data_IF_334544234292
#
_entry.id   IF_334544234292
#
_cell.length_a   1.000
_cell.length_b   1.000
_cell.length_c   1.000
_cell.angle_alpha   90.00
_cell.angle_beta   90.00
_cell.angle_gamma   90.00
#
_symmetry.space_group_name_H-M   'P 1'
#
loop_
_entity.id
_entity.type
_entity.pdbx_description
1 polymer ?
#
# COMPACT_ATOMS: atom_id res chain seq x y z
N UNK A 1 -12.59 13.06 -0.77
CA UNK A 1 -11.25 13.08 -1.17
C UNK A 1 -10.42 13.35 -0.19
N UNK A 2 -10.91 14.15 0.72
CA UNK A 2 -10.02 13.91 2.18
C UNK A 2 -9.95 12.55 3.25
N UNK A 3 -11.03 12.31 3.09
CA UNK A 3 -11.39 10.96 4.12
C UNK A 3 -10.13 10.38 4.27
N UNK A 4 -9.90 9.46 3.46
CA UNK A 4 -8.97 8.39 3.46
C UNK A 4 -7.86 8.90 3.87
N UNK A 5 -7.15 9.93 3.62
CA UNK A 5 -5.59 10.46 4.17
C UNK A 5 -5.70 11.01 5.19
N UNK A 6 -7.23 11.44 5.35
CA UNK A 6 -7.26 11.40 7.87
C UNK A 6 -6.85 10.27 8.49
N UNK A 7 -8.05 9.26 7.45
CA UNK A 7 -7.61 7.87 8.32
C UNK A 7 -6.58 7.20 8.01
N UNK A 8 -5.87 7.79 6.78
CA UNK A 8 -4.43 6.74 7.17
C UNK A 8 -3.08 7.50 8.02
N UNK A 9 -3.49 8.80 8.04
CA UNK A 9 -2.91 10.02 8.88
C UNK A 9 -3.40 9.24 10.59
N UNK A 10 -4.40 8.87 10.87
CA UNK A 10 -4.71 8.19 12.08
C UNK A 10 -4.25 6.93 12.39
N UNK A 11 -4.07 6.01 11.39
CA UNK A 11 -3.32 4.39 11.63
C UNK A 11 -2.32 5.10 11.20
N UNK A 12 -1.17 6.11 10.96
CA UNK A 12 0.25 6.12 10.80
C UNK A 12 0.16 6.49 12.34
N UNK A 13 -0.56 7.27 13.61
CA UNK A 13 -0.05 8.02 14.50
C UNK A 13 0.27 9.47 13.76
N UNK A 14 0.57 9.55 12.54
CA UNK A 14 1.07 11.14 12.43
C UNK A 14 0.61 11.75 10.94
N UNK A 15 1.27 12.98 11.02
CA UNK A 15 0.38 13.24 9.51
C UNK A 15 0.82 12.82 8.39
N UNK A 16 0.83 12.70 7.57
CA UNK A 16 1.45 12.82 5.95
C UNK A 16 1.94 13.63 5.74
N UNK A 17 3.13 13.30 4.96
CA UNK A 17 4.50 14.23 4.84
C UNK A 17 3.64 14.99 3.39
N UNK A 18 4.58 15.94 2.93
CA UNK A 18 4.94 16.45 1.96
C UNK A 18 4.51 15.54 0.50
N UNK A 19 3.81 14.95 -0.09
CA UNK A 19 4.52 13.86 -1.50
C UNK A 19 4.08 12.51 -1.13
N UNK A 20 3.31 12.55 -0.05
CA UNK A 20 2.75 11.18 0.17
C UNK A 20 1.94 10.45 -0.39
N UNK A 21 1.66 9.49 -0.60
CA UNK A 21 0.01 9.06 -1.47
C UNK A 21 -0.17 7.89 -0.83
N UNK A 22 -2.10 8.52 -0.52
CA UNK A 22 -2.76 7.14 -0.30
C UNK A 22 -2.93 6.46 -1.52
N UNK A 23 -2.82 5.01 -1.59
CA UNK A 23 -3.41 3.40 -1.98
C UNK A 23 -3.95 3.28 -1.83
N UNK A 24 -4.98 2.79 -2.51
CA UNK A 24 -6.19 1.29 -1.96
C UNK A 24 -5.67 0.42 -2.49
N UNK A 25 -5.47 -0.72 -1.62
CA UNK A 25 -4.80 -1.82 -2.05
C UNK A 25 -6.05 -2.66 -2.97
N UNK A 26 -7.11 -2.21 -2.75
CA UNK A 26 -8.47 -3.13 -3.46
C UNK A 26 -8.53 -2.82 -4.77
N UNK A 27 -8.61 -1.53 -4.74
CA UNK A 27 -8.75 -1.04 -6.37
C UNK A 27 -9.73 0.15 -5.82
N UNK A 28 -10.29 0.04 -5.10
CA UNK A 28 -11.50 0.84 -4.52
C UNK A 28 -11.33 1.93 -3.85
N UNK A 29 -11.78 3.15 -4.48
CA UNK A 29 -11.68 4.51 -3.82
C UNK A 29 -12.77 4.77 -2.37
N UNK A 30 -13.74 4.03 -2.56
CA UNK A 30 -14.96 4.54 -1.84
C UNK A 30 -14.57 3.39 -0.30
N UNK A 31 -13.74 2.29 -0.51
CA UNK A 31 -13.61 1.66 0.89
C UNK A 31 -12.48 2.45 1.23
N UNK A 32 -12.80 2.99 2.55
CA UNK A 32 -11.93 3.64 3.51
C UNK A 32 -11.15 2.54 4.54
N UNK A 33 -11.47 1.16 4.68
CA UNK A 33 -10.68 0.74 5.99
C UNK A 33 -9.55 1.27 6.17
N UNK A 34 -8.72 1.31 7.38
CA UNK A 34 -7.49 1.48 7.57
C UNK A 34 -6.56 0.36 6.94
N UNK A 35 -7.11 -1.12 6.99
CA UNK A 35 -6.62 -2.08 6.02
C UNK A 35 -6.47 -1.96 4.96
N UNK A 36 -6.87 -1.14 4.12
CA UNK A 36 -7.17 -1.00 2.55
C UNK A 36 -6.08 0.22 2.47
N UNK A 37 -6.25 0.95 3.38
CA UNK A 37 -5.50 2.43 3.03
C UNK A 37 -3.95 1.83 3.03
N UNK A 38 -2.83 2.02 1.97
CA UNK A 38 -1.33 2.05 2.22
C UNK A 38 -1.06 3.34 2.03
N UNK A 39 -0.25 3.71 2.66
CA UNK A 39 0.83 5.24 2.27
C UNK A 39 2.22 5.17 1.27
N UNK A 40 1.89 5.44 0.63
CA UNK A 40 3.33 5.54 -0.88
C UNK A 40 4.48 6.88 -0.56
N UNK A 41 5.64 6.83 -0.62
CA UNK A 41 6.40 7.59 -0.29
C UNK A 41 6.49 8.91 -1.72
N UNK A 42 6.14 8.74 -2.50
CA UNK A 42 5.67 9.77 -3.58
C UNK A 42 4.18 8.99 -4.74
N UNK A 43 4.53 10.25 -5.39
CA UNK A 43 3.16 9.90 -7.04
C UNK A 43 3.86 9.18 -7.72
N UNK A 44 4.99 9.34 -7.98
CA UNK A 44 6.07 8.55 -8.91
C UNK A 44 5.89 6.75 -8.71
N UNK A 45 6.38 6.97 -7.37
CA UNK A 45 6.39 5.38 -6.47
C UNK A 45 4.81 4.77 -6.88
N UNK A 46 3.65 5.64 -6.64
CA UNK A 46 2.58 5.19 -6.77
C UNK A 46 2.33 5.16 -8.33
N UNK A 47 2.58 5.53 -9.27
CA UNK A 47 2.31 5.23 -10.49
C UNK A 47 3.26 4.05 -11.37
N UNK A 48 4.22 4.13 -10.64
CA UNK A 48 4.99 2.74 -11.05
C UNK A 48 4.88 1.46 -10.69
N UNK A 49 4.08 1.12 -9.28
CA UNK A 49 2.90 0.47 -8.60
C UNK A 49 2.00 0.16 -9.30
N UNK A 50 1.22 1.05 -9.42
CA UNK A 50 -0.09 0.69 -10.78
C UNK A 50 0.48 0.41 -11.72
N UNK A 51 1.21 0.62 -12.85
CA UNK A 51 1.74 0.31 -13.96
C UNK A 51 2.17 -1.22 -13.79
N UNK A 52 2.63 -1.61 -13.02
CA UNK A 52 3.05 -3.31 -12.57
C UNK A 52 1.72 -4.25 -12.47
N UNK A 53 0.89 -3.64 -11.31
CA UNK A 53 -0.53 -4.24 -10.99
C UNK A 53 -1.26 -4.21 -12.07
N UNK A 54 -1.42 -3.48 -12.97
CA UNK A 54 -1.99 -3.87 -14.69
C UNK A 54 -1.55 -4.44 -15.33
N UNK A 55 0.05 -4.27 -15.65
CA UNK A 55 0.49 -5.72 -16.32
C UNK A 55 0.25 -7.21 -15.84
N UNK A 56 0.33 -7.34 -15.23
CA UNK A 56 0.11 -8.45 -13.69
C UNK A 56 -1.64 -8.97 -14.27
N UNK A 57 -2.41 -8.23 -13.99
CA UNK A 57 -3.84 -8.33 -14.49
C UNK A 57 -4.14 -8.84 -16.28
N UNK A 58 -2.77 -8.14 -16.98
CA UNK A 58 -2.61 -8.87 -18.11
C UNK A 58 -2.45 -10.01 -18.04
N UNK A 59 -2.07 -10.99 -17.53
CA UNK A 59 -1.09 -11.52 -17.54
C UNK A 59 0.47 -11.69 -17.75
N UNK A 60 1.08 -10.46 -18.07
CA UNK A 60 2.40 -9.75 -18.01
C UNK A 60 3.34 -9.78 -16.69
N UNK A 61 3.32 -10.34 -15.61
CA UNK A 61 4.11 -10.10 -14.56
C UNK A 61 5.22 -9.60 -14.67
N UNK A 62 5.74 -8.46 -13.39
CA UNK A 62 7.13 -8.05 -13.76
C UNK A 62 8.16 -9.17 -13.12
N UNK A 63 9.40 -9.26 -13.16
CA UNK A 63 10.69 -10.04 -13.02
C UNK A 63 10.38 -10.20 -11.30
N UNK A 64 10.16 -9.42 -10.81
CA UNK A 64 9.80 -9.73 -9.45
C UNK A 64 8.52 -9.66 -8.62
N UNK A 65 7.27 -10.27 -8.57
CA UNK A 65 6.45 -10.02 -8.16
C UNK A 65 5.98 -9.79 -6.73
N UNK A 66 7.05 -10.71 -6.12
CA UNK A 66 6.92 -10.89 -4.51
C UNK A 66 7.46 -9.21 -3.60
N UNK A 67 7.82 -8.36 -4.53
CA UNK A 67 8.74 -7.00 -4.18
C UNK A 67 7.41 -6.16 -3.91
N UNK A 68 5.96 -6.33 -4.80
CA UNK A 68 4.96 -5.68 -4.70
C UNK A 68 3.88 -6.46 -4.00
N UNK A 69 4.18 -7.43 -3.22
CA UNK A 69 3.28 -8.34 -2.20
C UNK A 69 2.78 -7.32 -1.42
N UNK A 70 3.47 -6.41 -0.84
CA UNK A 70 3.49 -5.66 0.60
C UNK A 70 2.36 -4.46 -0.13
N UNK A 71 2.22 -4.54 -1.36
CA UNK A 71 1.08 -3.39 -1.81
C UNK A 71 -0.30 -4.01 -1.91
N UNK A 72 0.22 -5.39 -2.51
CA UNK A 72 -1.83 -5.89 -2.56
C UNK A 72 -1.90 -6.70 -1.18
N UNK A 73 -1.12 -6.69 -0.14
CA UNK A 73 -1.80 -7.06 1.13
C UNK A 73 -0.93 -6.66 2.19
N UNK A 74 -1.68 -6.43 3.58
CA UNK A 74 -1.09 -5.82 4.63
C UNK A 74 -0.48 -6.93 5.19
N UNK A 75 0.99 -6.94 5.70
CA UNK A 75 1.56 -7.65 6.65
C UNK A 75 2.18 -7.35 7.83
N UNK A 76 1.15 -8.43 8.88
CA UNK A 76 1.15 -8.04 10.11
C UNK A 76 2.41 -8.46 10.33
N UNK A 77 3.30 -7.52 11.36
CA UNK A 77 4.68 -8.40 11.76
C UNK A 77 5.85 -7.07 11.74
N UNK A 78 6.06 -7.07 12.68
CA UNK A 78 7.82 -6.51 12.72
C UNK A 78 8.58 -7.34 11.67
N UNK A 79 9.93 -7.34 12.09
CA UNK A 79 11.01 -7.93 11.04
C UNK A 79 11.20 -9.01 11.76
N UNK A 80 10.84 -9.18 12.79
CA UNK A 80 11.26 -10.44 13.92
C UNK A 80 9.73 -11.03 13.86
N UNK A 81 8.94 -11.08 13.78
CA UNK A 81 8.08 -11.67 13.86
C UNK A 81 7.43 -13.52 13.50
N UNK A 82 8.48 -13.67 12.32
CA UNK A 82 9.11 -15.19 12.15
C UNK A 82 10.38 -15.48 13.56
N UNK A 83 10.86 -15.12 13.96
CA UNK A 83 12.12 -15.01 14.62
C UNK A 83 12.10 -15.58 15.89
N UNK A 84 10.86 -14.74 16.27
CA UNK A 84 11.11 -14.92 17.90
C UNK A 84 9.65 -16.71 18.78
N UNK A 85 9.77 -17.60 19.32
CA UNK A 85 8.82 -17.79 19.69
C UNK A 85 7.90 -17.33 20.30
N UNK A 86 6.66 -17.81 19.75
CA UNK A 86 5.38 -17.11 20.82
C UNK A 86 5.25 -18.16 22.15
#
# INVERSE_FOLDING_TARGET
MALHRQIAAERLGRSLLPGEIVHHRNGDSTNNTPENLLVLPSQRFHAHVEYHLRCEKRGMPFLFPELLQGVQEERPGTLWGGILPQ
#
